data_IF_672971760110
#
_entry.id   IF_672971760110
#
_cell.length_a   1.000
_cell.length_b   1.000
_cell.length_c   1.000
_cell.angle_alpha   90.00
_cell.angle_beta   90.00
_cell.angle_gamma   90.00
#
_symmetry.space_group_name_H-M   'P 1'
#
loop_
_entity.id
_entity.type
_entity.pdbx_description
1 polymer ?
#
# COMPACT_ATOMS: atom_id res chain seq x y z
N UNK A 1 -2.42 23.93 -24.93
CA UNK A 1 -2.59 22.88 -24.33
C UNK A 1 -3.23 22.82 -22.76
N UNK A 2 -3.97 21.95 -22.47
CA UNK A 2 -4.55 21.80 -21.19
C UNK A 2 -3.86 20.82 -19.89
N UNK A 3 -3.60 21.56 -19.25
CA UNK A 3 -3.39 20.69 -18.34
C UNK A 3 -3.73 19.80 -16.95
N UNK A 4 -3.45 18.46 -17.51
CA UNK A 4 -4.49 17.49 -16.96
C UNK A 4 -4.43 17.44 -15.59
N UNK A 5 -5.12 16.60 -15.23
CA UNK A 5 -5.11 16.83 -13.53
C UNK A 5 -4.38 16.16 -12.92
N UNK A 6 -4.16 16.80 -11.50
CA UNK A 6 -3.34 15.92 -10.29
C UNK A 6 -4.14 14.74 -10.06
N UNK A 7 -5.30 14.38 -10.14
CA UNK A 7 -6.05 13.61 -9.88
C UNK A 7 -5.87 12.86 -10.78
N UNK A 8 -5.39 12.53 -11.65
CA UNK A 8 -4.88 11.05 -12.35
C UNK A 8 -3.06 10.76 -12.69
N UNK A 9 -2.43 11.79 -11.50
CA UNK A 9 -1.11 11.05 -10.91
C UNK A 9 -1.74 9.31 -10.75
N UNK A 10 -0.51 8.49 -10.90
CA UNK A 10 0.26 7.48 -9.72
C UNK A 10 -0.18 7.48 -8.39
N UNK A 11 0.52 8.65 -7.29
CA UNK A 11 0.35 9.02 -6.59
C UNK A 11 -1.03 9.43 -5.74
N UNK A 12 -1.43 10.39 -6.70
CA UNK A 12 -2.86 10.57 -6.29
C UNK A 12 -4.10 9.64 -5.81
N UNK A 13 -3.57 8.50 -7.32
CA UNK A 13 -4.47 7.87 -7.28
C UNK A 13 -4.17 6.52 -6.00
N UNK A 14 -3.13 6.16 -5.64
CA UNK A 14 -2.31 4.96 -4.31
C UNK A 14 -3.39 6.16 -3.38
N UNK A 15 -2.37 7.12 -2.82
CA UNK A 15 -3.05 7.98 -1.94
C UNK A 15 -4.78 7.85 -1.49
N UNK A 16 -5.54 8.38 -2.59
CA UNK A 16 -7.22 8.22 -2.40
C UNK A 16 -7.52 6.34 -2.51
N UNK A 17 -6.72 5.33 -2.81
CA UNK A 17 -6.72 4.15 -2.15
C UNK A 17 -6.66 3.85 -0.86
N UNK A 18 -5.60 4.33 -0.48
CA UNK A 18 -5.17 4.56 1.18
C UNK A 18 -6.52 4.80 1.93
N UNK A 19 -7.57 5.98 1.39
CA UNK A 19 -8.18 6.80 2.12
C UNK A 19 -9.63 5.79 2.17
N UNK A 20 -9.72 5.52 1.15
CA UNK A 20 -11.36 4.64 0.93
C UNK A 20 -10.96 3.20 1.66
N UNK A 21 -9.86 2.46 1.56
CA UNK A 21 -9.44 1.66 2.34
C UNK A 21 -10.07 1.78 4.09
N UNK A 22 -8.93 2.36 4.30
CA UNK A 22 -9.54 3.06 5.78
C UNK A 22 -10.89 3.34 6.05
N UNK A 23 -11.57 4.14 5.27
CA UNK A 23 -12.74 4.33 5.49
C UNK A 23 -13.96 3.31 5.34
N UNK A 24 -13.60 1.98 4.67
CA UNK A 24 -13.94 0.39 4.20
C UNK A 24 -13.83 -0.12 6.14
N UNK A 25 -12.64 0.03 6.23
CA UNK A 25 -12.00 -0.60 7.37
C UNK A 25 -12.87 -0.26 8.74
N UNK A 26 -13.10 0.95 8.65
CA UNK A 26 -13.97 1.34 9.73
C UNK A 26 -15.58 1.69 9.36
N UNK A 27 -15.71 0.58 8.57
CA UNK A 27 -17.59 0.10 8.51
C UNK A 27 -18.15 1.47 7.73
N UNK A 28 -17.61 1.80 6.55
CA UNK A 28 -18.17 3.03 5.87
C UNK A 28 -19.14 3.73 6.61
N UNK A 29 -18.87 4.72 7.24
CA UNK A 29 -20.18 5.34 7.70
C UNK A 29 -20.72 6.77 6.79
N UNK A 30 -22.10 7.17 7.27
CA UNK A 30 -22.73 7.61 6.41
C UNK A 30 -21.83 9.24 6.53
N UNK A 31 -22.50 9.87 5.89
CA UNK A 31 -21.38 11.01 5.70
C UNK A 31 -22.19 11.95 6.70
N UNK A 32 -23.59 11.99 6.88
CA UNK A 32 -24.35 12.39 8.44
C UNK A 32 -23.46 11.92 9.62
N UNK A 33 -23.00 10.65 9.59
CA UNK A 33 -22.35 9.99 10.69
C UNK A 33 -20.94 11.09 11.17
N UNK A 34 -20.43 11.16 9.67
CA UNK A 34 -19.21 11.65 9.92
C UNK A 34 -19.30 13.10 10.09
N UNK A 35 -20.21 13.86 9.88
CA UNK A 35 -19.55 15.79 9.74
C UNK A 35 -20.77 15.35 11.59
N UNK A 36 -21.19 14.55 12.20
CA UNK A 36 -21.95 14.23 13.41
C UNK A 36 -20.27 14.47 14.26
N UNK A 37 -19.80 13.53 14.25
CA UNK A 37 -18.56 13.20 14.78
C UNK A 37 -17.49 14.28 14.99
N UNK A 38 -17.23 14.87 13.47
CA UNK A 38 -16.09 15.89 13.57
C UNK A 38 -16.45 17.39 13.73
N UNK A 39 -17.76 17.52 13.73
CA UNK A 39 -18.69 18.61 15.14
C UNK A 39 -17.55 18.47 16.29
N UNK A 40 -17.79 17.27 16.67
CA UNK A 40 -17.50 16.75 18.39
C UNK A 40 -16.26 16.61 18.81
N UNK A 41 -15.16 16.07 17.92
CA UNK A 41 -14.05 16.08 17.76
C UNK A 41 -13.32 16.53 19.20
N UNK A 42 -12.95 18.19 19.31
CA UNK A 42 -12.74 18.81 20.36
C UNK A 42 -13.20 17.93 21.48
N UNK A 43 -14.49 17.27 22.05
CA UNK A 43 -14.46 16.83 23.01
C UNK A 43 -13.73 15.03 22.91
N UNK A 44 -13.83 14.94 22.52
CA UNK A 44 -12.95 13.58 22.37
C UNK A 44 -11.35 13.72 22.29
N UNK A 45 -11.01 14.65 21.46
CA UNK A 45 -9.60 15.07 20.75
C UNK A 45 -9.11 16.37 22.23
N UNK A 46 -9.21 16.58 23.36
CA UNK A 46 -8.93 17.92 23.70
C UNK A 46 -7.68 18.35 23.11
N UNK A 47 -7.36 19.80 22.66
CA UNK A 47 -5.68 20.05 23.03
C UNK A 47 -5.13 19.77 23.99
N UNK A 48 -3.96 19.37 23.81
CA UNK A 48 -2.32 18.96 24.69
C UNK A 48 -2.46 20.61 24.54
N UNK A 49 -1.26 20.83 25.70
CA UNK A 49 -0.56 22.26 25.79
C UNK A 49 0.43 22.55 24.61
N UNK A 50 -0.19 23.39 23.69
CA UNK A 50 0.65 24.16 22.91
C UNK A 50 0.18 23.31 21.27
N UNK A 51 -1.07 23.02 21.37
CA UNK A 51 -1.65 22.68 20.14
C UNK A 51 -2.95 22.70 20.05
N UNK A 52 -2.97 23.39 18.49
CA UNK A 52 -4.49 23.90 18.00
C UNK A 52 -5.35 22.92 18.09
N UNK A 53 -6.99 24.06 19.12
CA UNK A 53 -7.95 22.95 18.87
C UNK A 53 -8.10 22.55 17.16
N UNK A 54 -9.08 21.41 16.96
CA UNK A 54 -9.77 20.83 16.08
C UNK A 54 -10.70 21.51 15.96
N UNK A 55 -11.08 23.09 15.34
CA UNK A 55 -12.24 23.22 14.61
C UNK A 55 -12.31 23.23 13.11
N UNK A 56 -12.62 22.29 12.70
CA UNK A 56 -13.24 22.41 10.96
C UNK A 56 -14.50 21.34 10.99
N UNK A 57 -14.96 21.99 10.07
CA UNK A 57 -16.15 21.56 9.60
C UNK A 57 -15.80 20.74 8.37
N UNK A 58 -16.48 19.78 8.02
CA UNK A 58 -16.60 18.69 7.40
C UNK A 58 -17.89 18.67 6.87
N UNK A 59 -18.39 18.81 5.07
CA UNK A 59 -19.34 19.35 4.54
C UNK A 59 -19.29 17.98 4.11
N UNK A 60 -20.53 17.33 3.55
CA UNK A 60 -20.74 16.47 2.29
C UNK A 60 -21.07 16.55 1.38
N UNK A 61 -20.78 17.38 0.68
CA UNK A 61 -19.98 17.75 -0.77
C UNK A 61 -18.41 17.39 -0.78
N UNK A 62 -17.96 17.61 0.41
CA UNK A 62 -16.15 17.91 0.45
C UNK A 62 -16.02 16.19 0.66
N UNK A 63 -16.72 15.79 1.31
CA UNK A 63 -16.79 13.94 2.01
C UNK A 63 -16.92 13.21 0.57
N UNK A 64 -18.16 13.74 0.01
CA UNK A 64 -18.84 13.37 -1.65
C UNK A 64 -17.33 12.95 -2.46
N UNK A 65 -16.75 14.20 -2.88
CA UNK A 65 -15.52 14.43 -3.17
C UNK A 65 -14.65 13.64 -3.02
N UNK A 66 -13.95 13.51 -1.86
CA UNK A 66 -13.33 13.12 -1.21
C UNK A 66 -12.97 11.61 -1.41
N UNK A 67 -14.56 11.11 -0.96
CA UNK A 67 -14.78 9.46 -1.35
C UNK A 67 -15.08 8.97 -2.41
N UNK A 68 -15.25 9.86 -3.74
CA UNK A 68 -15.42 9.38 -5.08
C UNK A 68 -14.03 9.79 -6.06
N UNK A 69 -12.58 10.14 -4.62
CA UNK A 69 -11.48 10.20 -5.32
C UNK A 69 -11.50 11.36 -6.55
N UNK A 70 -12.55 12.87 -6.49
CA UNK A 70 -12.52 13.63 -7.35
C UNK A 70 -12.03 14.81 -7.03
N UNK A 71 -11.68 14.86 -5.37
CA UNK A 71 -11.27 15.90 -4.86
C UNK A 71 -10.24 16.42 -5.40
N UNK A 72 -10.42 17.63 -5.93
CA UNK A 72 -9.02 18.77 -6.37
C UNK A 72 -9.23 19.58 -5.46
N UNK A 73 -8.25 20.61 -4.96
CA UNK A 73 -6.92 19.91 -4.77
C UNK A 73 -6.84 19.03 -3.31
N UNK A 74 -6.04 17.90 -3.55
CA UNK A 74 -5.30 17.27 -2.23
C UNK A 74 -6.10 17.75 -0.92
N UNK A 75 -6.72 17.23 0.00
CA UNK A 75 -7.26 17.86 1.17
C UNK A 75 -6.15 18.63 2.36
N UNK A 76 -6.81 19.85 2.75
CA UNK A 76 -5.59 20.27 3.87
C UNK A 76 -5.96 19.48 5.01
N UNK A 77 -4.57 19.59 5.54
CA UNK A 77 -3.91 19.00 7.07
C UNK A 77 -4.92 18.67 7.71
N UNK A 78 -5.50 19.66 7.92
CA UNK A 78 -6.82 19.86 9.23
C UNK A 78 -8.16 19.40 8.91
N UNK A 79 -8.22 19.71 7.61
CA UNK A 79 -9.87 18.84 7.04
C UNK A 79 -9.28 16.98 6.66
N UNK A 80 -8.25 16.98 6.60
CA UNK A 80 -8.00 15.35 6.54
C UNK A 80 -7.96 14.89 7.67
N UNK A 81 -6.93 15.38 8.79
CA UNK A 81 -7.22 15.14 10.37
C UNK A 81 -8.19 14.79 10.63
N UNK A 82 -9.55 15.18 10.86
CA UNK A 82 -11.11 15.43 11.15
C UNK A 82 -11.40 14.57 10.55
N UNK A 83 -11.53 14.21 9.33
CA UNK A 83 -11.82 13.09 8.74
C UNK A 83 -11.22 12.00 9.22
N UNK A 84 -10.12 11.79 9.15
CA UNK A 84 -9.49 10.28 9.99
C UNK A 84 -9.87 10.25 11.32
N UNK A 85 -10.19 11.05 12.23
CA UNK A 85 -10.54 11.40 13.23
C UNK A 85 -11.76 10.88 13.28
N UNK A 86 -12.39 11.58 12.79
CA UNK A 86 -14.30 11.81 12.69
C UNK A 86 -14.64 9.48 12.34
N UNK A 87 -13.74 9.33 11.16
CA UNK A 87 -14.17 8.11 10.80
C UNK A 87 -13.57 7.06 11.48
N UNK A 88 -12.12 6.66 11.91
CA UNK A 88 -11.62 6.32 13.38
C UNK A 88 -12.61 5.79 14.24
N UNK A 89 -13.30 7.22 14.83
CA UNK A 89 -13.87 7.39 16.06
C UNK A 89 -15.27 6.10 16.02
N UNK A 90 -15.80 6.51 14.29
CA UNK A 90 -16.94 5.70 14.75
C UNK A 90 -17.11 4.50 14.91
N UNK A 91 -15.29 3.86 13.63
CA UNK A 91 -15.09 2.60 14.01
C UNK A 91 -14.98 2.00 15.05
N UNK A 92 -14.69 2.69 16.37
CA UNK A 92 -14.61 2.64 18.03
C UNK A 92 -16.19 2.54 18.43
N UNK A 93 -16.74 3.42 17.76
CA UNK A 93 -18.33 3.42 18.70
C UNK A 93 -18.97 2.16 18.11
N UNK A 94 -18.88 1.04 16.98
CA UNK A 94 -19.58 0.49 16.30
C UNK A 94 -18.92 -0.59 17.05
N UNK A 95 -17.64 -0.55 17.23
CA UNK A 95 -16.99 -2.20 17.94
C UNK A 95 -16.33 -2.49 16.50
N UNK A 96 -15.68 -2.16 15.50
CA UNK A 96 -15.32 -1.98 14.50
C UNK A 96 -13.67 -2.03 14.75
N UNK A 97 -13.35 -1.41 15.32
CA UNK A 97 -12.15 -1.47 15.83
C UNK A 97 -11.97 -0.97 17.19
N UNK A 98 -11.08 -1.87 18.42
CA UNK A 98 -10.40 -1.96 19.29
C UNK A 98 -9.75 -1.00 19.87
N UNK A 99 -9.34 -0.03 19.15
CA UNK A 99 -8.66 1.16 19.45
C UNK A 99 -8.55 2.35 19.26
N UNK A 100 -8.64 3.44 19.66
CA UNK A 100 -9.27 4.48 18.39
C UNK A 100 -7.80 5.13 17.99
N UNK A 101 -7.20 5.69 17.07
CA UNK A 101 -6.41 5.82 15.98
C UNK A 101 -5.91 7.50 17.12
N UNK A 102 -4.54 6.90 17.21
CA UNK A 102 -3.89 7.92 17.90
C UNK A 102 -3.34 8.81 17.70
N UNK A 103 -2.47 9.58 18.24
CA UNK A 103 -1.91 10.68 17.95
C UNK A 103 -0.46 10.60 16.93
N UNK A 104 -0.34 9.28 17.07
CA UNK A 104 0.97 8.85 16.25
C UNK A 104 0.54 8.17 14.85
N UNK A 105 -0.71 7.94 15.12
CA UNK A 105 -1.31 7.63 13.29
C UNK A 105 -1.69 8.85 12.48
N UNK A 106 -2.28 9.66 13.38
CA UNK A 106 -2.72 11.26 12.73
C UNK A 106 -1.53 11.63 12.05
N UNK A 107 -0.10 11.38 12.95
CA UNK A 107 1.40 12.30 12.04
C UNK A 107 1.90 11.79 10.68
N UNK A 108 0.92 9.74 11.08
CA UNK A 108 1.44 9.00 9.61
C UNK A 108 0.68 9.66 8.80
N UNK A 109 -0.54 9.81 8.69
CA UNK A 109 -1.69 10.38 7.84
C UNK A 109 -1.22 11.62 7.23
N UNK A 110 -0.94 12.74 8.00
CA UNK A 110 0.01 13.81 7.80
C UNK A 110 0.99 14.02 6.80
N UNK A 111 1.86 12.99 7.42
CA UNK A 111 3.11 12.92 6.94
C UNK A 111 2.69 12.25 4.67
N UNK A 112 2.08 11.42 4.89
CA UNK A 112 1.70 10.69 4.02
C UNK A 112 0.73 11.37 2.79
N UNK A 113 0.09 12.23 3.54
CA UNK A 113 -0.43 14.02 2.88
C UNK A 113 0.80 14.52 2.34
N UNK A 114 1.24 15.07 2.93
CA UNK A 114 2.20 15.64 2.34
C UNK A 114 3.01 15.18 1.73
N UNK A 115 3.90 14.21 1.57
CA UNK A 115 4.21 12.92 0.44
C UNK A 115 3.27 12.83 -0.94
N UNK A 116 2.51 12.51 -0.49
CA UNK A 116 1.61 12.19 -1.61
C UNK A 116 1.30 13.88 -2.24
N UNK A 117 1.19 14.86 -2.21
CA UNK A 117 1.25 16.01 -2.59
C UNK A 117 2.35 16.73 -3.40
N UNK A 118 3.19 16.76 -3.08
CA UNK A 118 4.80 16.97 -3.44
C UNK A 118 4.79 15.94 -4.61
N UNK A 119 4.85 14.59 -4.85
CA UNK A 119 4.67 13.65 -5.38
C UNK A 119 4.09 13.56 -6.43
N UNK A 120 2.42 14.18 -6.39
CA UNK A 120 1.44 14.12 -7.24
C UNK A 120 1.89 15.38 -8.02
N UNK A 121 2.11 16.11 -7.44
CA UNK A 121 3.14 17.83 -8.00
C UNK A 121 4.40 17.75 -8.86
N UNK A 122 4.77 16.50 -8.57
CA UNK A 122 6.08 16.38 -9.16
C UNK A 122 5.71 15.17 -10.28
N UNK A 123 4.77 14.45 -10.28
CA UNK A 123 4.48 13.53 -11.58
C UNK A 123 3.48 14.22 -12.46
N UNK A 124 2.77 15.42 -11.61
CA UNK A 124 1.84 16.58 -13.10
C UNK A 124 2.70 17.23 -13.69
N UNK A 125 4.00 17.44 -13.35
CA UNK A 125 4.92 18.46 -13.94
C UNK A 125 6.02 17.63 -15.11
N UNK A 126 6.60 16.20 -14.71
CA UNK A 126 6.78 15.22 -15.19
C UNK A 126 6.45 14.38 -16.33
N UNK A 127 4.44 14.79 -16.57
CA UNK A 127 3.73 14.36 -17.70
C UNK A 127 3.20 12.86 -17.08
N UNK A 128 3.57 12.46 -15.74
CA UNK A 128 3.19 10.84 -15.54
C UNK A 128 2.11 10.84 -14.85
N UNK A 129 0.94 10.57 -16.03
CA UNK A 129 -0.47 10.23 -15.70
C UNK A 129 -0.46 8.95 -16.00
N UNK A 130 -1.72 8.36 -14.90
CA UNK A 130 -2.39 6.90 -15.40
C UNK A 130 -3.47 7.32 -16.47
N UNK A 131 -3.54 6.41 -17.46
CA UNK A 131 -4.75 6.68 -18.78
C UNK A 131 -6.00 6.05 -17.68
N UNK A 132 -7.34 7.00 -18.13
CA UNK A 132 -8.21 5.89 -17.51
C UNK A 132 -8.51 4.61 -18.86
N UNK A 133 -8.25 3.68 -18.62
CA UNK A 133 -8.94 2.52 -19.42
C UNK A 133 -10.42 2.36 -18.79
N UNK A 134 -11.10 3.00 -19.52
CA UNK A 134 -12.41 2.65 -19.14
C UNK A 134 -12.87 2.18 -20.67
N UNK A 135 -12.90 0.68 -19.97
CA UNK A 135 -14.56 -0.35 -20.80
C UNK A 135 -14.73 0.26 -22.21
N UNK A 136 -13.96 -0.62 -23.13
CA UNK A 136 -14.39 -0.46 -24.54
C UNK A 136 -13.13 -0.78 -25.66
N UNK A 137 -13.76 -2.18 -25.84
CA UNK A 137 -12.67 -3.28 -26.56
C UNK A 137 -12.50 -2.70 -28.00
N UNK A 138 -11.05 -2.92 -27.93
CA UNK A 138 -10.80 -4.31 -29.65
C UNK A 138 -9.71 -5.01 -29.48
N UNK A 139 -9.50 -5.79 -29.43
CA UNK A 139 -8.16 -7.20 -29.76
C UNK A 139 -7.92 -6.64 -30.92
N UNK A 140 -6.74 -6.72 -31.36
CA UNK A 140 -5.64 -7.12 -32.27
C UNK A 140 -4.64 -6.97 -31.95
N UNK A 141 -3.89 -8.42 -31.38
CA UNK A 141 -2.31 -8.78 -32.17
C UNK A 141 -2.08 -7.94 -33.49
N UNK A 142 -0.53 -8.13 -33.41
CA UNK A 142 0.53 -8.88 -33.21
C UNK A 142 2.08 -8.74 -33.53
N UNK A 143 2.81 -8.91 -33.31
CA UNK A 143 4.34 -9.10 -33.49
C UNK A 143 5.21 -7.76 -33.55
N UNK A 144 6.69 -7.65 -33.06
CA UNK A 144 7.90 -8.80 -33.02
C UNK A 144 9.33 -7.80 -32.54
N UNK A 145 9.96 -8.12 -31.35
CA UNK A 145 11.35 -8.56 -31.90
C UNK A 145 12.09 -9.30 -30.98
N UNK A 146 12.94 -10.08 -31.31
CA UNK A 146 14.07 -10.52 -31.43
C UNK A 146 15.23 -10.11 -30.35
N UNK A 147 15.56 -10.66 -29.28
CA UNK A 147 17.59 -10.87 -28.93
C UNK A 147 17.84 -11.25 -28.24
N UNK A 148 18.70 -12.52 -28.59
CA UNK A 148 20.24 -13.00 -28.51
C UNK A 148 19.96 -13.48 -26.65
N UNK A 149 20.23 -14.78 -26.94
CA UNK A 149 20.81 -15.48 -25.42
C UNK A 149 21.92 -15.32 -25.74
N UNK A 150 22.61 -14.70 -24.49
CA UNK A 150 23.94 -14.39 -24.19
C UNK A 150 24.41 -14.76 -22.39
N UNK A 151 25.22 -16.14 -22.74
CA UNK A 151 25.52 -16.06 -21.20
C UNK A 151 25.90 -15.19 -20.54
N UNK A 152 25.50 -15.49 -19.17
CA UNK A 152 26.19 -14.48 -18.13
C UNK A 152 27.32 -14.72 -17.72
N UNK A 153 28.22 -13.44 -17.84
CA UNK A 153 29.61 -13.55 -17.03
C UNK A 153 29.53 -12.61 -16.02
N UNK A 154 30.12 -13.31 -14.44
CA UNK A 154 30.17 -12.82 -13.23
C UNK A 154 29.82 -10.88 -13.21
N UNK A 155 29.02 -10.92 -12.69
CA UNK A 155 28.60 -9.20 -12.90
C UNK A 155 29.39 -8.71 -11.29
N UNK A 156 29.63 -7.44 -11.44
CA UNK A 156 30.59 -7.28 -10.57
C UNK A 156 29.35 -6.10 -9.51
N UNK A 157 29.73 -5.73 -8.51
CA UNK A 157 28.55 -5.10 -7.56
C UNK A 157 27.72 -4.03 -8.26
N UNK A 158 26.33 -4.14 -8.62
CA UNK A 158 25.60 -2.99 -8.76
C UNK A 158 25.19 -2.09 -7.73
N UNK A 159 25.36 -0.94 -8.36
CA UNK A 159 24.38 -0.09 -7.34
C UNK A 159 22.99 0.01 -7.88
N UNK A 160 22.36 -0.33 -6.44
CA UNK A 160 20.86 -0.46 -6.52
C UNK A 160 20.10 1.03 -6.75
N UNK A 161 19.65 0.87 -8.09
CA UNK A 161 18.73 1.99 -8.75
C UNK A 161 17.72 1.99 -8.15
N UNK A 162 16.65 2.64 -9.37
CA UNK A 162 15.19 3.09 -8.61
C UNK A 162 14.76 1.59 -9.51
N UNK A 163 13.30 0.92 -9.00
CA UNK A 163 12.45 -0.06 -9.37
C UNK A 163 11.74 0.74 -10.01
N UNK A 164 11.36 -0.06 -11.61
CA UNK A 164 10.24 0.63 -12.35
C UNK A 164 8.84 0.17 -11.43
N UNK A 165 8.15 1.46 -11.16
CA UNK A 165 6.56 1.39 -9.97
C UNK A 165 5.80 0.45 -10.42
N UNK A 166 5.01 -0.86 -10.13
CA UNK A 166 4.18 -1.80 -10.25
C UNK A 166 3.04 -1.25 -10.23
N UNK A 167 2.39 -1.28 -10.79
CA UNK A 167 0.80 -0.42 -10.35
C UNK A 167 -0.17 -1.44 -9.83
N UNK A 168 -0.49 -1.42 -8.49
CA UNK A 168 -1.69 -2.43 -7.97
C UNK A 168 -2.78 -2.20 -8.20
N UNK A 169 -3.64 -3.32 -8.55
CA UNK A 169 -5.24 -3.03 -8.61
C UNK A 169 -5.69 -2.72 -7.19
N UNK A 170 -6.61 -2.64 -7.45
CA UNK A 170 -7.84 -2.34 -6.36
C UNK A 170 -7.73 -3.74 -4.94
N UNK A 171 -7.83 -4.69 -6.13
CA UNK A 171 -7.76 -6.03 -5.04
C UNK A 171 -6.61 -6.63 -4.67
N UNK A 172 -5.56 -6.03 -5.31
CA UNK A 172 -4.59 -6.41 -4.61
C UNK A 172 -3.75 -5.35 -3.47
N UNK A 173 -4.12 -4.19 -3.48
CA UNK A 173 -3.97 -3.10 -2.50
C UNK A 173 -4.23 -3.86 -1.34
N UNK A 174 -6.22 -4.12 -1.40
CA UNK A 174 -6.97 -4.28 -0.39
C UNK A 174 -6.52 -5.54 0.59
N UNK A 175 -5.45 -6.58 -0.68
CA UNK A 175 -4.80 -7.78 -0.01
C UNK A 175 -3.71 -7.21 0.77
N UNK A 176 -3.06 -6.50 0.27
CA UNK A 176 -1.59 -6.08 1.16
C UNK A 176 -2.79 -5.09 2.07
N UNK A 177 -3.26 -4.54 2.33
CA UNK A 177 -3.71 -3.72 3.51
C UNK A 177 -3.80 -5.10 4.69
N UNK A 178 -4.26 -5.97 4.32
CA UNK A 178 -4.77 -7.24 5.84
C UNK A 178 -3.25 -7.58 6.33
N UNK A 179 -2.29 -7.02 6.00
CA UNK A 179 -1.43 -7.12 6.82
C UNK A 179 -0.70 -5.68 7.65
N UNK A 180 -1.67 -5.11 7.69
CA UNK A 180 -1.39 -3.72 8.66
C UNK A 180 -0.60 -2.62 8.15
N UNK A 181 -0.52 -1.88 8.98
CA UNK A 181 -0.08 -0.23 8.37
C UNK A 181 1.64 -0.07 8.09
N UNK A 182 2.22 -1.32 8.81
CA UNK A 182 4.21 -1.41 7.87
C UNK A 182 3.07 -1.84 6.08
N UNK A 183 2.74 -2.58 5.89
CA UNK A 183 1.97 -3.29 4.53
C UNK A 183 1.75 -1.18 3.49
N UNK A 184 0.84 -0.78 4.04
CA UNK A 184 0.52 0.46 3.63
C UNK A 184 1.70 1.29 3.03
N UNK A 185 3.08 1.58 4.27
CA UNK A 185 4.19 2.29 4.12
C UNK A 185 5.02 1.59 2.92
N UNK A 186 4.70 0.16 3.10
CA UNK A 186 5.45 -0.18 1.91
C UNK A 186 4.87 -0.13 0.04
N UNK A 187 3.40 -0.21 0.18
CA UNK A 187 2.61 0.21 -0.79
C UNK A 187 3.06 1.50 -1.43
N UNK A 188 3.11 2.85 -0.72
CA UNK A 188 3.64 4.35 -1.15
C UNK A 188 5.05 4.65 -1.24
N UNK A 189 6.02 3.24 -0.88
CA UNK A 189 7.54 3.48 -1.14
C UNK A 189 7.81 2.31 -2.40
N UNK A 190 7.09 1.53 -2.72
CA UNK A 190 6.80 0.83 -3.88
C UNK A 190 6.61 1.36 -5.13
N UNK A 191 5.27 2.14 -4.72
CA UNK A 191 4.80 3.11 -6.04
C UNK A 191 6.52 4.49 -5.97
N UNK A 192 6.89 4.73 -5.01
CA UNK A 192 8.28 5.39 -5.54
C UNK A 192 9.19 5.21 -6.43
N UNK A 193 9.26 3.35 -6.81
CA UNK A 193 10.49 2.60 -7.49
C UNK A 193 11.49 2.16 -6.38
N UNK A 194 11.22 2.13 -4.70
CA UNK A 194 11.54 1.51 -3.96
C UNK A 194 11.97 0.56 -3.84
N UNK A 195 13.11 -0.18 -4.21
CA UNK A 195 13.20 -1.51 -4.49
C UNK A 195 13.06 -3.12 -3.48
N UNK A 196 13.35 -2.03 -1.74
CA UNK A 196 13.36 -3.61 -1.31
C UNK A 196 11.92 -3.17 -0.86
N UNK A 197 10.83 -2.51 -1.00
CA UNK A 197 9.62 -1.97 -0.80
C UNK A 197 9.22 -2.63 -1.31
N UNK A 198 9.23 -3.16 -3.05
CA UNK A 198 8.78 -3.95 -3.81
C UNK A 198 9.30 -5.26 -3.70
N UNK A 199 10.26 -5.80 -3.33
CA UNK A 199 10.44 -7.17 -3.21
C UNK A 199 9.61 -7.65 -1.70
N UNK A 200 9.82 -6.57 -0.05
CA UNK A 200 8.83 -6.83 0.26
C UNK A 200 7.23 -7.19 0.13
N UNK A 201 6.77 -6.52 -0.93
CA UNK A 201 5.48 -6.59 -0.67
C UNK A 201 5.26 -7.52 -2.08
N UNK A 202 6.67 -8.48 -3.01
CA UNK A 202 6.39 -9.49 -3.78
C UNK A 202 6.88 -10.63 -2.64
N UNK A 203 6.99 -10.60 -1.57
CA UNK A 203 7.19 -11.62 -0.38
C UNK A 203 5.07 -11.65 0.16
N UNK A 204 4.95 -10.60 0.35
CA UNK A 204 3.76 -10.63 1.22
C UNK A 204 2.76 -11.58 -0.01
N UNK A 205 2.42 -10.79 -1.51
CA UNK A 205 1.54 -11.55 -2.04
C UNK A 205 2.61 -12.80 -2.45
N UNK A 206 3.48 -13.14 -2.45
CA UNK A 206 4.26 -14.46 -2.91
C UNK A 206 3.70 -15.60 -1.76
N UNK A 207 3.40 -15.39 -0.09
CA UNK A 207 2.89 -16.23 0.23
C UNK A 207 1.56 -16.71 -0.18
N UNK A 208 1.21 -16.32 -1.04
CA UNK A 208 -0.46 -16.27 -1.84
C UNK A 208 -0.32 -17.00 -2.50
N UNK A 209 -0.76 -18.25 -2.92
CA UNK A 209 -0.75 -18.96 -4.57
C UNK A 209 -1.62 -17.80 -5.99
N UNK A 210 -2.65 -17.37 -4.94
CA UNK A 210 -3.37 -16.13 -6.03
C UNK A 210 -3.14 -15.22 -6.58
N UNK A 211 -1.98 -14.81 -5.78
CA UNK A 211 -1.31 -13.59 -6.28
C UNK A 211 0.20 -13.24 -6.86
N UNK A 212 0.26 -14.93 -7.69
CA UNK A 212 2.03 -15.15 -8.15
C UNK A 212 2.16 -14.33 -8.89
N UNK A 213 1.36 -13.94 -10.24
CA UNK A 213 1.76 -13.35 -11.04
C UNK A 213 2.17 -11.70 -10.70
N UNK A 214 1.74 -11.64 -9.42
CA UNK A 214 1.76 -9.93 -8.71
C UNK A 214 3.18 -10.06 -8.17
N UNK A 215 3.87 -11.52 -7.51
CA UNK A 215 4.81 -11.49 -6.93
C UNK A 215 6.02 -11.65 -7.78
N UNK A 216 5.75 -11.78 -8.56
CA UNK A 216 6.77 -12.27 -9.93
C UNK A 216 7.21 -10.51 -10.47
N UNK A 217 5.92 -9.88 -10.63
CA UNK A 217 6.01 -8.91 -11.17
C UNK A 217 6.98 -7.80 -10.47
N UNK A 218 6.63 -8.00 -9.50
CA UNK A 218 7.25 -6.94 -8.05
C UNK A 218 8.78 -7.18 -7.85
N UNK A 219 8.93 -9.06 -7.50
CA UNK A 219 10.13 -9.24 -7.95
C UNK A 219 11.26 -9.08 -8.42
N UNK A 220 11.13 -8.99 -9.99
CA UNK A 220 11.48 -8.94 -11.53
C UNK A 220 11.60 -7.61 -11.36
N UNK A 221 11.25 -6.26 -10.85
CA UNK A 221 11.38 -4.95 -11.01
C UNK A 221 12.26 -4.88 -9.64
N UNK A 222 12.11 -5.32 -8.96
CA UNK A 222 13.21 -5.31 -7.99
C UNK A 222 14.95 -5.68 -8.11
N UNK A 223 14.68 -7.19 -8.67
CA UNK A 223 15.72 -7.54 -9.25
C UNK A 223 16.40 -6.96 -10.17
N UNK A 224 15.57 -6.36 -11.26
CA UNK A 224 16.41 -5.14 -12.39
C UNK A 224 16.59 -4.21 -11.69
N UNK A 225 16.49 -3.54 -10.18
CA UNK A 225 16.84 -2.52 -9.61
C UNK A 225 18.25 -3.45 -8.64
N UNK A 226 18.43 -4.01 -9.34
CA UNK A 226 19.82 -4.89 -8.38
C UNK A 226 20.05 -5.40 -6.79
N UNK A 227 18.73 -5.43 -6.57
CA UNK A 227 18.53 -6.16 -5.30
C UNK A 227 18.64 -7.60 -5.22
N UNK A 228 19.65 -8.16 -5.02
CA UNK A 228 19.92 -10.01 -4.76
C UNK A 228 18.88 -10.80 -4.18
N UNK A 229 18.39 -10.62 -3.18
CA UNK A 229 17.37 -10.85 -2.37
C UNK A 229 16.05 -11.41 -3.36
N UNK A 230 15.78 -10.15 -4.28
CA UNK A 230 14.50 -10.27 -5.40
C UNK A 230 14.45 -10.71 -6.11
N UNK A 231 15.95 -10.76 -6.79
CA UNK A 231 16.90 -11.82 -7.64
C UNK A 231 16.59 -13.56 -7.39
N UNK A 232 16.93 -13.95 -6.14
CA UNK A 232 16.97 -15.34 -5.40
C UNK A 232 15.65 -15.64 -5.55
N UNK A 233 14.63 -14.77 -4.97
CA UNK A 233 13.11 -15.25 -4.84
C UNK A 233 12.55 -15.28 -6.59
N UNK A 234 12.65 -14.28 -7.05
CA UNK A 234 12.09 -14.22 -8.45
C UNK A 234 12.89 -15.33 -9.03
N UNK A 235 14.06 -16.05 -9.25
CA UNK A 235 14.81 -17.09 -10.27
C UNK A 235 14.01 -18.46 -9.12
N UNK A 236 13.54 -18.48 -8.19
CA UNK A 236 13.13 -19.70 -7.00
C UNK A 236 11.63 -19.63 -8.19
N UNK A 237 10.65 -18.75 -8.22
CA UNK A 237 9.58 -18.45 -8.58
C UNK A 237 9.14 -18.70 -9.89
N UNK A 238 10.61 -18.79 -10.71
CA UNK A 238 10.67 -19.19 -12.22
C UNK A 238 10.93 -20.78 -11.99
N UNK A 239 11.23 -21.17 -11.52
CA UNK A 239 12.16 -22.59 -11.73
C UNK A 239 11.17 -23.39 -10.97
N UNK A 240 10.29 -23.09 -9.97
CA UNK A 240 9.37 -23.72 -9.15
C UNK A 240 8.01 -23.07 -8.13
N UNK A 241 7.59 -23.53 -7.17
CA UNK A 241 6.80 -22.83 -6.50
C UNK A 241 7.13 -21.86 -5.48
N UNK A 242 6.74 -20.78 -5.93
CA UNK A 242 7.19 -19.59 -5.27
C UNK A 242 6.87 -19.31 -3.34
N UNK A 243 5.99 -20.16 -3.10
CA UNK A 243 4.84 -20.27 -2.05
C UNK A 243 6.41 -20.46 -0.57
N UNK A 244 7.09 -21.55 -1.05
CA UNK A 244 7.86 -22.19 0.11
C UNK A 244 9.20 -21.25 0.12
N UNK A 245 9.37 -20.74 -0.97
CA UNK A 245 10.65 -19.82 -1.21
C UNK A 245 10.07 -18.36 -0.57
N UNK A 246 9.34 -17.53 -0.78
CA UNK A 246 8.58 -16.51 -0.19
C UNK A 246 8.44 -16.64 0.68
N UNK A 247 7.73 -17.64 2.18
CA UNK A 247 7.93 -18.26 2.91
C UNK A 247 8.92 -17.75 3.90
N UNK A 248 10.04 -18.51 3.44
CA UNK A 248 11.45 -18.37 4.01
C UNK A 248 11.80 -17.09 3.89
N UNK A 249 11.61 -16.31 3.40
CA UNK A 249 12.10 -14.56 3.11
C UNK A 249 11.40 -14.25 3.77
N UNK A 250 10.20 -14.51 4.30
CA UNK A 250 9.20 -14.35 4.97
C UNK A 250 9.44 -13.89 6.36
N UNK A 251 10.04 -15.05 7.15
CA UNK A 251 10.48 -15.94 7.99
C UNK A 251 12.03 -15.18 8.44
N UNK A 252 12.86 -15.07 7.35
CA UNK A 252 13.87 -13.85 7.42
C UNK A 252 13.95 -12.38 8.07
N UNK A 253 12.86 -11.71 7.00
CA UNK A 253 12.51 -10.64 7.29
C UNK A 253 11.69 -10.27 8.54
N UNK A 254 11.21 -11.24 8.71
CA UNK A 254 10.35 -10.86 10.53
C UNK A 254 11.48 -11.40 11.77
N UNK A 255 12.82 -11.74 11.41
CA UNK A 255 13.72 -11.97 12.35
C UNK A 255 14.89 -10.86 12.21
N UNK A 256 15.29 -10.63 10.61
CA UNK A 256 15.82 -9.01 10.93
C UNK A 256 14.36 -7.74 11.65
N UNK A 257 13.75 -7.55 11.28
CA UNK A 257 13.10 -6.35 12.02
C UNK A 257 12.77 -6.78 13.29
N UNK A 258 12.84 -7.74 14.29
CA UNK A 258 12.85 -8.59 15.42
C UNK A 258 14.15 -7.89 16.18
N UNK A 259 15.74 -8.69 15.54
CA UNK A 259 16.30 -7.38 15.71
C UNK A 259 17.05 -5.73 15.73
N UNK A 260 16.13 -5.28 15.30
CA UNK A 260 16.04 -3.73 15.13
C UNK A 260 14.83 -2.62 15.54
N UNK A 261 13.69 -3.71 16.54
CA UNK A 261 13.13 -3.36 17.18
C UNK A 261 12.09 -2.47 16.71
N UNK A 262 12.05 -2.94 15.25
CA UNK A 262 10.72 -2.24 14.50
C UNK A 262 9.37 -3.53 14.51
N UNK A 263 9.01 -3.36 15.82
CA UNK A 263 7.49 -4.35 15.88
C UNK A 263 6.69 -4.49 14.92
N UNK A 264 6.17 -3.00 13.83
CA UNK A 264 5.32 -3.32 12.73
C UNK A 264 6.02 -4.19 11.74
N UNK A 265 7.20 -3.84 11.00
CA UNK A 265 7.36 -4.57 10.61
C UNK A 265 7.33 -6.32 10.85
N UNK A 266 8.35 -6.70 11.91
CA UNK A 266 8.29 -8.08 12.18
C UNK A 266 6.80 -8.64 12.48
N UNK A 267 5.88 -7.76 13.13
CA UNK A 267 4.37 -8.83 12.99
C UNK A 267 3.84 -8.97 11.79
N UNK A 268 4.14 -8.12 10.79
CA UNK A 268 3.95 -7.65 9.51
C UNK A 268 4.11 -9.06 8.69
N UNK A 269 5.40 -9.46 8.90
CA UNK A 269 5.88 -10.54 8.13
C UNK A 269 5.88 -11.76 8.94
N UNK A 270 5.79 -11.76 10.50
CA UNK A 270 5.37 -12.84 11.51
C UNK A 270 3.83 -13.13 10.52
N UNK A 271 3.01 -12.46 10.41
CA UNK A 271 2.09 -12.66 10.61
C UNK A 271 1.72 -13.87 8.87
N UNK A 272 2.49 -13.14 7.70
CA UNK A 272 2.58 -13.85 6.10
C UNK A 272 3.24 -15.33 6.67
N UNK A 273 4.04 -15.34 7.06
CA UNK A 273 4.28 -16.52 7.67
C UNK A 273 3.70 -17.70 7.91
N UNK A 274 2.82 -17.19 9.13
CA UNK A 274 1.88 -17.66 9.99
C UNK A 274 0.78 -18.28 8.86
N UNK A 275 0.16 -17.02 8.40
CA UNK A 275 -0.86 -17.78 7.09
C UNK A 275 -0.78 -18.82 6.35
N UNK A 276 0.33 -18.53 5.58
CA UNK A 276 0.68 -19.10 4.43
C UNK A 276 0.50 -20.58 4.77
N UNK A 277 0.44 -21.17 6.04
CA UNK A 277 0.38 -22.42 6.18
C UNK A 277 -1.43 -22.72 6.35
N UNK A 278 -2.17 -21.92 5.93
CA UNK A 278 -3.77 -22.63 6.05
C UNK A 278 -3.84 -22.32 4.38
N UNK A 279 -3.80 -22.06 3.55
CA UNK A 279 -3.86 -22.07 2.24
C UNK A 279 -3.13 -23.04 0.90
N UNK A 280 -2.18 -23.55 1.70
CA UNK A 280 -1.42 -25.03 1.13
C UNK A 280 -2.16 -26.39 1.75
N UNK A 281 -2.86 -26.53 1.03
CA UNK A 281 -4.01 -27.94 1.24
C UNK A 281 -3.21 -28.98 0.92
N UNK A 282 -2.15 -29.31 1.23
CA UNK A 282 -1.58 -30.78 1.47
C UNK A 282 -1.54 -31.53 2.32
N UNK A 283 -2.26 -32.36 3.04
CA UNK A 283 -2.53 -33.54 3.50
C UNK A 283 -0.82 -33.03 5.00
N UNK A 284 -1.04 -32.40 6.34
CA UNK A 284 -0.41 -33.21 6.72
C UNK A 284 -1.50 -33.89 7.72
N UNK A 285 -1.34 -35.44 8.56
CA UNK A 285 -2.79 -35.39 9.64
C UNK A 285 -1.92 -34.95 10.66
N UNK A 286 -2.68 -34.33 11.83
CA UNK A 286 -2.81 -33.83 13.43
C UNK A 286 -1.70 -34.89 13.93
N UNK A 287 -0.68 -34.20 15.18
CA UNK A 287 0.53 -35.03 15.38
C UNK A 287 -0.85 -35.73 16.74
N UNK A 288 -0.21 -37.22 16.54
CA UNK A 288 -1.00 -38.34 17.25
C UNK A 288 -0.95 -37.87 18.77
N UNK A 289 -1.79 -38.27 19.83
CA UNK A 289 -0.97 -37.68 21.44
C UNK A 289 -0.48 -38.34 21.75
#
# INVERSE_FOLDING_TARGET
>A
MAKLPITRTPAYIAFMYLVKSYYARCGSPQQTQIIRLASRLGEFYPPEKGDSEIEVSLSAPWLSQLLSGKLTPLPSADKFRAFILAVGRYGVEVGILEEEPDRSTLREWQELLRQTKNKAEQQARDGVFVDDEDTGGKADSPFSSEVGIAVPKARAPRHIVRAEPVVLSPTQLSHLMKYGAYAQTLAVRAAKGDPIAQYQEGVLFGCDAAYRDTAIALLKSAAAAGLEPALELWEAGVTGPLGPAALTHARQLADHYRRRDDDRAHATFRSCATQAWVCDGADRPPPRP
#
